data_IF_214065799872
#
_entry.id   IF_214065799872
#
_cell.length_a   1.000
_cell.length_b   1.000
_cell.length_c   1.000
_cell.angle_alpha   90.00
_cell.angle_beta   90.00
_cell.angle_gamma   90.00
#
_symmetry.space_group_name_H-M   'P 1'
#
loop_
_entity.id
_entity.type
_entity.pdbx_description
1 polymer ?
#
# COMPACT_ATOMS: atom_id res chain seq x y z
N UNK A 1 40.00 8.39 -20.72
CA UNK A 1 39.71 8.55 -19.16
C UNK A 1 38.56 9.67 -18.73
N UNK A 2 38.19 10.53 -20.19
CA UNK A 2 37.12 11.80 -20.23
C UNK A 2 35.70 10.77 -19.84
N UNK A 3 35.66 9.88 -21.33
CA UNK A 3 34.52 9.16 -21.45
C UNK A 3 33.59 8.07 -19.90
N UNK A 4 34.76 7.85 -19.27
CA UNK A 4 34.10 6.99 -17.98
C UNK A 4 33.79 7.75 -17.10
N UNK A 5 34.46 8.63 -16.66
CA UNK A 5 33.96 9.89 -15.60
C UNK A 5 32.32 10.71 -15.56
N UNK A 6 32.42 11.03 -17.25
CA UNK A 6 30.60 11.55 -17.81
C UNK A 6 29.90 10.21 -17.57
N UNK A 7 30.42 9.21 -18.26
CA UNK A 7 29.39 7.88 -18.03
C UNK A 7 28.95 7.43 -16.65
N UNK A 8 29.89 7.26 -15.67
CA UNK A 8 29.76 7.83 -13.84
C UNK A 8 28.87 8.81 -13.25
N UNK A 9 28.89 9.67 -13.91
CA UNK A 9 28.14 11.39 -13.66
C UNK A 9 26.62 10.95 -13.91
N UNK A 10 26.80 10.75 -15.10
CA UNK A 10 25.01 10.67 -15.68
C UNK A 10 24.48 8.82 -14.76
N UNK A 11 24.94 7.98 -14.83
CA UNK A 11 24.42 6.85 -13.89
C UNK A 11 23.80 7.75 -12.73
N UNK A 12 24.46 8.23 -12.06
CA UNK A 12 24.37 8.79 -10.74
C UNK A 12 23.29 9.70 -10.72
N UNK A 13 23.55 10.62 -11.40
CA UNK A 13 22.48 11.88 -11.85
C UNK A 13 21.01 10.92 -12.15
N UNK A 14 20.77 9.77 -12.89
CA UNK A 14 19.53 8.96 -13.41
C UNK A 14 19.06 8.31 -12.10
N UNK A 15 19.83 7.80 -11.24
CA UNK A 15 19.63 6.64 -10.08
C UNK A 15 19.13 7.62 -9.05
N UNK A 16 19.80 8.69 -9.06
CA UNK A 16 19.33 9.93 -7.87
C UNK A 16 18.08 10.59 -8.17
N UNK A 17 17.79 10.85 -9.69
CA UNK A 17 16.30 10.86 -9.79
C UNK A 17 15.10 9.98 -9.77
N UNK A 18 15.43 8.30 -9.89
CA UNK A 18 14.65 7.29 -9.62
C UNK A 18 14.44 7.49 -8.20
N UNK A 19 15.50 7.65 -7.42
CA UNK A 19 14.93 7.61 -5.75
C UNK A 19 14.47 8.32 -5.72
N UNK A 20 14.19 9.38 -5.63
CA UNK A 20 12.79 11.25 -5.47
C UNK A 20 12.20 10.62 -6.02
N UNK A 21 11.63 10.05 -7.50
CA UNK A 21 10.24 9.61 -7.80
C UNK A 21 9.56 8.70 -7.19
N UNK A 22 10.57 7.29 -6.46
CA UNK A 22 10.24 6.55 -5.93
C UNK A 22 9.67 7.06 -4.33
N UNK A 23 10.66 7.89 -3.82
CA UNK A 23 9.95 8.78 -2.49
C UNK A 23 8.72 9.67 -2.67
N UNK A 24 8.56 10.38 -3.71
CA UNK A 24 7.36 10.85 -3.93
C UNK A 24 6.01 9.73 -4.42
N UNK A 25 6.23 8.74 -5.05
CA UNK A 25 5.47 7.47 -4.88
C UNK A 25 4.89 7.27 -3.69
N UNK A 26 6.05 6.90 -3.09
CA UNK A 26 6.06 6.58 -1.45
C UNK A 26 4.71 7.38 -0.45
N UNK A 27 5.33 8.39 -0.59
CA UNK A 27 4.81 9.74 -0.09
C UNK A 27 3.48 9.86 -0.31
N UNK A 28 2.87 9.52 -1.27
CA UNK A 28 1.70 10.08 -2.10
C UNK A 28 0.99 8.61 -1.68
N UNK A 29 1.34 7.56 -1.93
CA UNK A 29 0.79 6.07 -1.99
C UNK A 29 0.72 6.36 0.25
N UNK A 30 1.37 6.62 0.86
CA UNK A 30 1.11 6.71 2.44
C UNK A 30 0.09 7.78 2.67
N UNK A 31 -0.34 9.11 2.02
CA UNK A 31 -1.22 9.64 2.08
C UNK A 31 -2.10 9.04 1.68
N UNK A 32 -2.81 8.66 0.52
CA UNK A 32 -3.44 7.86 0.23
C UNK A 32 -4.16 6.95 1.76
N UNK A 33 -2.94 6.28 1.92
CA UNK A 33 -4.01 4.96 2.96
C UNK A 33 -4.17 5.96 4.37
N UNK A 34 -3.65 6.96 4.57
CA UNK A 34 -4.10 7.79 5.81
C UNK A 34 -5.19 8.64 5.75
N UNK A 35 -5.62 9.09 4.29
CA UNK A 35 -6.82 9.64 4.12
C UNK A 35 -7.69 8.79 3.83
N UNK A 36 -7.97 7.59 3.58
CA UNK A 36 -8.74 6.64 3.34
C UNK A 36 -9.19 6.11 4.80
N UNK A 37 -8.49 5.96 5.39
CA UNK A 37 -8.41 5.27 6.99
C UNK A 37 -9.42 6.58 7.70
N UNK A 38 -9.03 7.46 7.53
CA UNK A 38 -10.07 8.83 7.84
C UNK A 38 -11.45 8.88 7.59
N UNK A 39 -11.30 8.90 6.25
CA UNK A 39 -12.92 8.69 5.31
C UNK A 39 -13.70 7.71 5.96
N UNK A 40 -12.58 6.46 6.19
CA UNK A 40 -13.79 5.19 6.62
C UNK A 40 -14.20 5.40 8.01
N UNK A 41 -13.16 5.76 8.94
CA UNK A 41 -13.56 6.24 10.01
C UNK A 41 -14.75 7.33 10.21
N UNK A 42 -14.70 7.95 9.68
CA UNK A 42 -15.76 9.12 9.79
C UNK A 42 -17.29 8.88 9.02
N UNK A 43 -17.06 7.68 7.88
CA UNK A 43 -18.27 7.02 7.51
C UNK A 43 -18.20 6.03 8.27
N UNK A 44 -18.18 5.50 9.99
CA UNK A 44 -18.33 4.42 10.53
C UNK A 44 -17.89 3.07 9.87
N UNK A 45 -17.58 3.39 8.56
CA UNK A 45 -17.21 1.56 7.63
C UNK A 45 -15.97 0.31 8.90
N UNK A 46 -15.40 1.25 10.01
CA UNK A 46 -14.70 0.14 10.75
C UNK A 46 -15.88 -0.17 11.96
N UNK A 47 -16.82 0.30 12.30
CA UNK A 47 -17.52 -0.13 12.97
C UNK A 47 -18.35 -1.61 12.58
N UNK A 48 -19.28 -2.51 13.78
CA UNK A 48 -19.93 -3.58 13.20
C UNK A 48 -20.66 -3.80 12.08
N UNK A 49 -21.64 -2.79 12.80
CA UNK A 49 -22.88 -2.63 11.24
C UNK A 49 -22.50 -2.11 9.95
N UNK A 50 -21.39 -1.11 10.22
CA UNK A 50 -20.59 -0.33 8.58
C UNK A 50 -19.65 -1.48 8.10
N UNK A 51 -19.22 -1.96 8.98
CA UNK A 51 -18.33 -2.87 7.81
C UNK A 51 -19.36 -4.42 7.58
N UNK A 52 -19.93 -4.89 8.11
CA UNK A 52 -20.44 -5.61 8.06
C UNK A 52 -21.82 -5.38 6.86
N UNK A 53 -22.48 -4.13 6.81
CA UNK A 53 -23.06 -3.50 5.71
C UNK A 53 -21.79 -3.50 4.53
N UNK A 54 -20.93 -2.97 4.77
CA UNK A 54 -20.37 -3.14 3.29
C UNK A 54 -20.03 -3.92 2.86
N UNK A 55 -19.09 -5.20 3.52
CA UNK A 55 -18.94 -6.67 2.95
C UNK A 55 -20.24 -7.13 2.39
N UNK A 56 -21.37 -7.16 2.67
CA UNK A 56 -22.07 -7.86 2.58
C UNK A 56 -23.05 -7.21 0.66
N UNK A 57 -22.95 -5.86 0.91
CA UNK A 57 -22.88 -5.21 -0.26
C UNK A 57 -22.01 -5.58 -1.24
N UNK A 58 -20.93 -6.10 -1.21
CA UNK A 58 -19.95 -5.97 -2.03
C UNK A 58 -19.84 -7.90 -2.41
N UNK A 59 -20.23 -8.61 -1.23
CA UNK A 59 -20.92 -9.79 -1.88
C UNK A 59 -21.94 -9.98 -2.48
N UNK A 60 -23.03 -9.23 -2.26
CA UNK A 60 -24.74 -9.20 -3.38
C UNK A 60 -24.15 -8.52 -4.44
N UNK A 61 -23.35 -7.30 -4.53
CA UNK A 61 -23.04 -6.56 -5.62
C UNK A 61 -22.34 -6.76 -6.36
N UNK A 62 -21.44 -7.26 -5.90
CA UNK A 62 -19.77 -7.68 -7.03
C UNK A 62 -19.75 -8.62 -7.23
N UNK A 63 -19.03 -8.90 -8.20
CA UNK A 63 -18.61 -10.13 -9.41
C UNK A 63 -17.48 -10.70 -8.85
N UNK A 64 -16.49 -10.55 -7.19
CA UNK A 64 -15.64 -11.40 -6.68
C UNK A 64 -15.48 -12.86 -6.83
N UNK A 65 -14.59 -13.27 -6.79
CA UNK A 65 -14.36 -14.88 -6.90
C UNK A 65 -15.20 -15.48 -5.76
N UNK A 66 -15.77 -16.28 -5.79
CA UNK A 66 -16.63 -17.07 -5.39
C UNK A 66 -15.85 -17.25 -3.95
N UNK A 67 -14.45 -17.98 -3.73
CA UNK A 67 -13.89 -18.26 -2.43
C UNK A 67 -13.35 -17.01 -1.63
N UNK A 68 -13.56 -15.97 -2.89
CA UNK A 68 -13.02 -14.41 -1.67
C UNK A 68 -14.69 -13.69 -1.03
N UNK A 69 -15.65 -14.18 -1.72
CA UNK A 69 -17.22 -13.97 -1.09
C UNK A 69 -17.36 -14.32 0.20
N UNK A 70 -16.82 -16.18 0.24
CA UNK A 70 -17.12 -17.22 1.41
C UNK A 70 -15.88 -16.15 2.11
N UNK A 71 -14.75 -16.25 2.33
CA UNK A 71 -14.20 -15.67 3.08
C UNK A 71 -14.59 -14.56 3.51
N UNK A 72 -15.58 -13.56 2.63
CA UNK A 72 -15.89 -12.47 3.52
C UNK A 72 -16.89 -12.30 3.61
N UNK A 73 -17.48 -13.24 3.74
CA UNK A 73 -18.85 -13.59 4.75
C UNK A 73 -18.57 -14.17 5.92
N UNK A 74 -17.10 -14.56 6.13
CA UNK A 74 -16.63 -14.84 7.47
C UNK A 74 -15.97 -13.48 7.84
N UNK A 75 -15.82 -13.01 7.82
CA UNK A 75 -15.46 -11.52 7.92
C UNK A 75 -16.53 -10.47 8.23
N UNK A 76 -17.25 -10.80 7.45
CA UNK A 76 -18.82 -9.84 7.93
C UNK A 76 -19.61 -10.39 9.31
N UNK A 77 -19.53 -11.68 9.57
CA UNK A 77 -19.99 -12.59 10.78
C UNK A 77 -19.42 -11.92 12.06
N UNK A 78 -18.01 -11.80 11.84
CA UNK A 78 -16.74 -10.95 12.93
C UNK A 78 -16.94 -9.75 12.90
N UNK A 79 -17.72 -8.87 12.17
CA UNK A 79 -17.16 -7.40 11.62
C UNK A 79 -16.53 -6.80 12.80
N UNK A 80 -17.18 -7.00 14.45
CA UNK A 80 -16.29 -6.35 15.92
C UNK A 80 -15.17 -6.51 15.92
N UNK A 81 -14.54 -7.58 15.19
CA UNK A 81 -12.88 -7.66 15.12
C UNK A 81 -11.99 -7.27 13.59
N UNK A 82 -12.84 -7.91 12.42
CA UNK A 82 -12.65 -7.75 11.48
C UNK A 82 -12.08 -5.76 11.05
N UNK A 83 -13.62 -5.40 10.83
CA UNK A 83 -13.61 -3.81 10.97
C UNK A 83 -12.52 -3.20 11.54
N UNK A 84 -12.46 -3.07 12.58
CA UNK A 84 -11.18 -2.19 13.09
C UNK A 84 -9.89 -3.16 13.02
N UNK A 85 -9.57 -4.02 12.30
CA UNK A 85 -7.98 -4.74 11.90
C UNK A 85 -8.18 -4.05 10.38
N UNK A 86 -8.98 -4.31 10.05
CA UNK A 86 -8.72 -3.41 8.44
C UNK A 86 -8.22 -1.97 8.82
N UNK A 87 -8.74 -1.01 9.22
CA UNK A 87 -8.42 0.78 9.89
C UNK A 87 -7.12 0.35 10.49
N UNK A 88 -6.89 -0.52 11.63
CA UNK A 88 -5.66 -0.44 11.55
C UNK A 88 -4.23 -1.22 10.59
N UNK A 89 -5.01 -1.72 10.25
CA UNK A 89 -4.28 -2.23 8.57
C UNK A 89 -3.88 -1.42 7.66
N UNK A 90 -4.88 -0.15 7.40
CA UNK A 90 -4.84 0.79 6.73
C UNK A 90 -4.17 1.98 7.05
N UNK A 91 -3.96 2.60 8.46
CA UNK A 91 -3.17 3.21 9.57
C UNK A 91 -1.77 2.75 9.13
N UNK A 92 -1.48 1.68 9.51
CA UNK A 92 -0.32 1.64 9.80
C UNK A 92 0.49 1.69 8.40
N UNK A 93 -0.21 0.77 7.44
CA UNK A 93 0.66 0.83 5.83
C UNK A 93 0.54 2.31 5.55
N UNK A 94 -0.12 3.09 5.83
CA UNK A 94 -0.16 4.60 5.73
C UNK A 94 1.32 5.62 6.48
N UNK A 95 1.61 5.06 7.77
CA UNK A 95 2.35 5.60 8.76
C UNK A 95 4.18 5.11 7.99
N UNK A 96 3.69 3.87 8.01
CA UNK A 96 5.45 3.16 7.55
C UNK A 96 5.47 3.85 6.13
N UNK A 97 4.94 3.96 5.25
CA UNK A 97 5.27 4.60 3.73
C UNK A 97 5.86 5.74 3.92
N UNK A 98 4.94 6.89 5.00
CA UNK A 98 5.02 8.38 5.00
C UNK A 98 6.57 8.47 5.63
N UNK A 99 6.87 7.81 6.64
CA UNK A 99 8.31 7.70 7.40
C UNK A 99 9.14 6.78 6.70
N UNK A 100 8.88 6.27 5.60
CA UNK A 100 9.94 5.37 4.92
C UNK A 100 10.67 3.98 5.83
N UNK A 101 9.19 3.43 6.84
CA UNK A 101 10.16 2.03 7.83
C UNK A 101 9.36 1.40 7.00
N UNK A 102 10.28 0.57 6.76
CA UNK A 102 10.06 -1.03 6.36
C UNK A 102 9.63 -1.01 4.57
N UNK A 103 9.73 -0.43 3.95
CA UNK A 103 9.25 0.33 2.75
C UNK A 103 9.38 -0.95 1.72
N UNK A 104 9.53 -1.76 1.57
CA UNK A 104 9.47 -3.18 1.18
C UNK A 104 8.48 -4.15 1.10
N UNK A 105 8.67 -4.37 2.71
CA UNK A 105 7.93 -5.36 3.35
C UNK A 105 6.13 -4.95 2.78
N UNK A 106 6.06 -3.47 3.43
CA UNK A 106 5.12 -2.67 3.94
C UNK A 106 4.21 -3.13 2.56
N UNK A 107 5.00 -1.98 1.40
CA UNK A 107 4.87 -2.14 -0.28
C UNK A 107 4.10 -3.38 -0.38
N UNK A 108 5.00 -4.54 -0.52
CA UNK A 108 4.41 -5.83 -0.54
C UNK A 108 2.77 -6.27 -0.42
N UNK A 109 2.85 -6.17 1.26
CA UNK A 109 1.85 -6.24 2.12
C UNK A 109 0.61 -5.08 1.49
N UNK A 110 0.64 -3.82 1.47
CA UNK A 110 -0.18 -2.82 0.62
C UNK A 110 -0.49 -3.23 -0.62
N UNK A 111 0.37 -4.16 -1.33
CA UNK A 111 0.14 -4.65 -2.78
C UNK A 111 -0.96 -5.70 -2.66
N UNK A 112 -1.12 -6.50 -2.13
CA UNK A 112 -1.82 -7.83 -1.53
C UNK A 112 -3.23 -7.19 -0.89
N UNK A 113 -3.34 -6.60 -0.20
CA UNK A 113 -4.39 -5.51 0.72
C UNK A 113 -5.47 -4.93 -0.49
N UNK A 114 -4.68 -4.06 -1.54
CA UNK A 114 -5.15 -3.54 -2.39
C UNK A 114 -5.63 -4.33 -3.27
N UNK A 115 -4.95 -5.39 -3.57
CA UNK A 115 -5.23 -6.39 -4.73
C UNK A 115 -6.59 -7.12 -4.29
N UNK A 116 -6.83 -7.73 -3.00
CA UNK A 116 -8.10 -8.06 -2.21
C UNK A 116 -9.00 -7.18 -2.34
N UNK A 117 -8.97 -5.70 -2.58
CA UNK A 117 -9.75 -4.82 -2.45
C UNK A 117 -10.79 -5.23 -3.47
N UNK A 118 -9.59 -5.00 -4.52
CA UNK A 118 -9.94 -4.65 -5.95
C UNK A 118 -10.67 -5.91 -5.89
N UNK A 119 -10.50 -7.28 -6.37
CA UNK A 119 -11.50 -8.06 -6.46
C UNK A 119 -12.48 -8.32 -5.34
N UNK A 120 -12.68 -7.53 -4.46
CA UNK A 120 -13.59 -7.55 -3.53
C UNK A 120 -15.05 -6.61 -4.08
N UNK A 121 -14.55 -5.82 -4.59
CA UNK A 121 -15.25 -4.35 -5.56
C UNK A 121 -15.29 -4.27 -6.89
N UNK A 122 -14.60 -5.73 -7.01
CA UNK A 122 -14.89 -6.00 -8.55
C UNK A 122 -15.98 -5.73 -9.14
N UNK A 123 -16.88 -4.70 -9.76
CA UNK A 123 -18.18 -4.62 -10.51
C UNK A 123 -19.04 -3.27 -9.70
N UNK A 124 -18.56 -3.49 -8.41
CA UNK A 124 -19.29 -2.41 -7.89
C UNK A 124 -18.43 -0.54 -7.92
N UNK A 125 -17.65 -1.02 -7.62
CA UNK A 125 -16.57 0.35 -8.19
C UNK A 125 -15.36 0.50 -9.57
N UNK A 126 -14.76 1.71 -9.69
CA UNK A 126 -14.26 2.16 -10.37
C UNK A 126 -12.75 1.04 -10.66
N UNK A 127 -12.48 0.82 -11.27
CA UNK A 127 -11.31 0.00 -11.70
C UNK A 127 -9.89 0.47 -11.30
N UNK A 128 -9.85 1.71 -11.63
CA UNK A 128 -8.85 2.79 -11.25
C UNK A 128 -8.58 3.47 -9.96
N UNK A 129 -9.46 3.21 -9.08
CA UNK A 129 -9.58 3.53 -7.90
C UNK A 129 -8.42 2.73 -6.81
N UNK A 130 -8.23 1.40 -7.06
CA UNK A 130 -6.94 0.60 -7.05
C UNK A 130 -6.39 0.25 -7.67
N UNK A 131 -6.48 -0.29 -9.49
CA UNK A 131 -5.49 -0.30 -9.49
C UNK A 131 -3.76 0.26 -10.04
N UNK A 132 -4.10 1.39 -10.15
CA UNK A 132 -3.07 2.99 -10.01
C UNK A 132 -2.72 2.58 -8.42
N UNK A 133 -3.09 2.55 -7.22
CA UNK A 133 -2.05 2.47 -6.03
C UNK A 133 -1.89 0.88 -6.08
N UNK A 134 -2.05 0.46 -6.27
CA UNK A 134 -1.50 -1.70 -6.45
C UNK A 134 -0.15 -1.38 -7.51
N UNK A 135 -0.44 -0.36 -8.48
CA UNK A 135 1.22 -0.56 -9.51
C UNK A 135 2.08 0.53 -8.64
N UNK A 136 1.88 1.30 -7.86
CA UNK A 136 2.47 2.01 -7.11
C UNK A 136 3.17 0.92 -6.10
N UNK A 137 2.30 0.87 -4.94
CA UNK A 137 2.83 -0.42 -4.42
C UNK A 137 3.62 -1.19 -4.76
N UNK A 138 3.54 -1.93 -6.31
CA UNK A 138 4.43 -2.82 -6.71
C UNK A 138 5.56 -2.05 -7.03
N UNK A 139 5.68 -1.07 -7.61
CA UNK A 139 6.89 -0.25 -8.23
C UNK A 139 7.45 0.16 -6.50
N UNK A 140 7.57 0.52 -5.54
CA UNK A 140 8.02 0.78 -4.25
C UNK A 140 8.49 -0.76 -3.72
N UNK A 141 8.08 -1.64 -3.75
CA UNK A 141 8.26 -2.97 -3.68
C UNK A 141 9.49 -3.18 -3.98
N UNK A 142 9.24 -3.22 -6.07
CA UNK A 142 10.91 -3.31 -6.48
C UNK A 142 11.67 -2.53 -6.24
N UNK A 143 11.66 -1.19 -6.06
CA UNK A 143 12.66 -0.10 -6.12
C UNK A 143 12.85 -0.10 -4.31
N UNK A 144 14.10 0.62 -4.58
CA UNK A 144 14.80 0.54 -3.29
C UNK A 144 14.00 2.11 -2.80
N UNK A 145 12.39 2.26 -2.83
CA UNK A 145 11.60 3.43 -2.10
C UNK A 145 12.16 4.22 -0.97
N UNK A 146 12.73 3.21 0.22
CA UNK A 146 13.23 3.81 1.41
C UNK A 146 14.33 4.28 1.74
N UNK A 147 15.68 3.99 0.33
CA UNK A 147 16.56 4.35 0.36
C UNK A 147 16.87 5.95 0.62
N UNK A 148 16.08 6.98 0.28
CA UNK A 148 15.82 8.44 -0.07
C UNK A 148 15.27 9.40 0.93
N UNK A 149 14.79 9.72 1.98
CA UNK A 149 14.39 10.42 2.78
C UNK A 149 13.31 9.52 3.96
N UNK A 150 14.21 8.19 4.11
CA UNK A 150 13.38 7.39 4.77
C UNK A 150 14.15 7.09 6.37
N UNK A 151 13.49 6.46 7.08
CA UNK A 151 14.07 5.42 8.27
C UNK A 151 15.01 4.69 7.94
N UNK A 152 14.39 3.77 6.60
CA UNK A 152 15.29 2.60 5.84
C UNK A 152 16.54 3.09 5.65
N UNK A 153 16.56 4.60 5.06
CA UNK A 153 17.88 4.77 4.39
C UNK A 153 19.20 4.61 5.61
N UNK A 154 18.61 5.27 6.98
CA UNK A 154 19.40 5.05 8.32
C UNK A 154 19.71 3.68 8.35
N UNK A 155 18.83 2.97 8.66
CA UNK A 155 19.00 1.46 8.76
C UNK A 155 19.55 0.71 7.84
N UNK A 156 19.74 1.22 6.91
CA UNK A 156 20.79 0.62 5.32
C UNK A 156 22.01 0.61 5.44
N UNK A 157 22.12 1.92 6.34
CA UNK A 157 23.73 2.86 6.81
C UNK A 157 24.36 1.48 7.51
N UNK A 158 23.52 1.05 8.84
CA UNK A 158 23.80 0.29 9.64
C UNK A 158 23.86 -0.89 9.61
N UNK A 159 22.99 -1.27 8.43
CA UNK A 159 22.35 -2.74 8.40
C UNK A 159 22.36 -3.44 6.97
N UNK A 160 23.78 -3.10 5.78
CA UNK A 160 23.57 -2.70 4.53
C UNK A 160 23.30 -4.19 4.07
N UNK A 161 23.62 -5.39 4.84
CA UNK A 161 23.65 -6.81 4.09
C UNK A 161 21.81 -7.24 4.48
N UNK A 162 21.06 -6.11 4.71
CA UNK A 162 19.25 -6.69 4.91
C UNK A 162 18.61 -6.40 4.03
N UNK A 163 18.11 -7.35 3.18
CA UNK A 163 17.25 -7.51 2.35
C UNK A 163 15.93 -6.23 2.15
N UNK A 164 15.59 -6.29 3.70
CA UNK A 164 14.30 -5.23 3.51
C UNK A 164 14.46 -3.78 3.29
N UNK A 165 15.93 -3.13 3.30
CA UNK A 165 15.32 -1.54 2.45
C UNK A 165 16.70 -1.34 1.19
#
# INVERSE_FOLDING_TARGET
MSNSLNNKASSESRNERARVALTILRLGLGSLFVWVFFENLGKGLYSPSGYSGLINYYIEKGHGPQLLKSVMGLMATHAAFAGPMQGFTEITFGVLLLIGLLTRPVALGAFFFLSTLWLAEWGTAWIWELLIPMIVALALMIGAAGSKWGVDALLARRYPRSPLW
#
